data_IF_154444555853
#
_entry.id   IF_154444555853
#
_cell.length_a   1.000
_cell.length_b   1.000
_cell.length_c   1.000
_cell.angle_alpha   90.00
_cell.angle_beta   90.00
_cell.angle_gamma   90.00
#
_symmetry.space_group_name_H-M   'P 1'
#
loop_
_entity.id
_entity.type
_entity.pdbx_description
1 polymer ?
#
# COMPACT_ATOMS: atom_id res chain seq x y z
N UNK A 1 36.31 -63.67 42.26
CA UNK A 1 35.15 -63.19 42.87
C UNK A 1 35.48 -61.75 43.80
N UNK A 2 34.62 -61.24 43.81
CA UNK A 2 33.07 -61.27 43.38
C UNK A 2 31.96 -59.76 42.69
N UNK A 3 31.61 -60.33 42.73
CA UNK A 3 30.50 -59.15 41.45
C UNK A 3 29.91 -57.97 42.11
N UNK A 4 29.56 -57.00 41.75
CA UNK A 4 28.67 -56.06 42.09
C UNK A 4 28.12 -55.39 41.02
N UNK A 5 27.11 -55.76 40.07
CA UNK A 5 26.12 -55.02 39.37
C UNK A 5 25.27 -54.34 40.15
N UNK A 6 25.77 -52.66 39.43
CA UNK A 6 24.55 -52.03 40.15
C UNK A 6 23.74 -50.90 38.34
N UNK A 7 22.72 -51.28 38.47
CA UNK A 7 22.08 -51.02 37.55
C UNK A 7 21.84 -49.47 37.73
N UNK A 8 21.59 -48.74 37.05
CA UNK A 8 21.15 -47.24 37.60
C UNK A 8 20.34 -46.90 36.14
N UNK A 9 19.06 -47.04 36.47
CA UNK A 9 18.04 -46.59 35.54
C UNK A 9 18.08 -45.05 35.54
N UNK A 10 18.71 -45.12 34.33
CA UNK A 10 18.71 -43.37 33.94
C UNK A 10 17.27 -43.03 33.34
N UNK A 11 16.69 -42.50 33.96
CA UNK A 11 15.29 -41.54 34.03
C UNK A 11 15.72 -40.36 32.84
N UNK A 12 15.41 -40.76 31.53
CA UNK A 12 15.40 -39.38 30.59
C UNK A 12 13.76 -38.90 30.55
N UNK A 13 14.20 -37.96 31.36
CA UNK A 13 12.94 -36.63 31.80
C UNK A 13 13.04 -36.16 30.26
N UNK A 14 12.25 -36.31 29.17
CA UNK A 14 12.34 -35.48 27.77
C UNK A 14 11.42 -34.27 28.67
N UNK A 15 11.94 -32.94 28.87
CA UNK A 15 11.45 -31.50 28.63
C UNK A 15 11.03 -31.32 27.91
N UNK A 16 9.63 -31.20 27.14
CA UNK A 16 9.07 -30.54 26.42
C UNK A 16 9.08 -28.96 26.36
N UNK A 17 10.15 -28.40 25.43
CA UNK A 17 10.21 -27.30 25.08
C UNK A 17 8.73 -26.47 24.83
N UNK A 18 7.59 -25.87 25.43
CA UNK A 18 6.45 -25.64 24.84
C UNK A 18 7.08 -24.46 24.25
N UNK A 19 7.43 -24.36 23.11
CA UNK A 19 7.61 -22.18 22.77
C UNK A 19 6.45 -21.48 23.23
N UNK A 20 6.49 -21.07 24.33
CA UNK A 20 4.95 -19.80 24.61
C UNK A 20 5.27 -18.68 23.67
N UNK A 21 5.36 -18.75 22.41
CA UNK A 21 5.23 -17.27 21.46
C UNK A 21 4.79 -16.49 22.34
N UNK A 22 5.62 -15.23 23.23
CA UNK A 22 4.86 -14.14 23.53
C UNK A 22 4.50 -13.10 22.44
N UNK A 23 2.68 -13.08 22.47
CA UNK A 23 2.62 -12.26 21.61
C UNK A 23 2.80 -11.08 22.09
N UNK A 24 3.58 -9.93 21.26
CA UNK A 24 4.21 -8.71 21.95
C UNK A 24 2.22 -8.37 21.82
N UNK A 25 2.36 -6.96 23.09
CA UNK A 25 1.60 -6.26 22.96
C UNK A 25 1.37 -5.41 21.80
N UNK A 26 0.76 -4.76 21.67
CA UNK A 26 0.16 -3.70 20.43
C UNK A 26 1.02 -2.35 20.40
N UNK A 27 1.57 -1.93 21.87
CA UNK A 27 2.73 -0.46 22.49
C UNK A 27 4.02 -1.35 21.95
N UNK A 28 4.34 -2.34 22.75
CA UNK A 28 5.49 -3.05 22.17
C UNK A 28 5.75 -3.35 20.41
N UNK A 29 5.07 -4.00 19.81
CA UNK A 29 5.20 -4.36 18.26
C UNK A 29 5.23 -2.75 17.63
N UNK A 30 4.39 -1.65 17.85
CA UNK A 30 4.66 -0.05 17.74
C UNK A 30 5.76 0.22 17.91
N UNK A 31 6.41 0.64 19.44
CA UNK A 31 7.65 1.04 19.54
C UNK A 31 8.80 -0.01 18.60
N UNK A 32 8.67 -1.01 18.51
CA UNK A 32 9.87 -1.72 17.87
C UNK A 32 9.98 -1.38 16.35
N UNK A 33 8.29 -1.29 15.80
CA UNK A 33 8.43 -0.58 14.26
C UNK A 33 8.96 0.70 14.26
N UNK A 34 8.71 1.74 15.13
CA UNK A 34 8.86 2.82 14.83
C UNK A 34 10.45 3.18 14.92
N UNK A 35 11.19 2.50 15.87
CA UNK A 35 12.62 2.55 15.94
C UNK A 35 13.25 2.02 14.74
N UNK A 36 12.59 1.07 13.90
CA UNK A 36 13.28 0.71 12.62
C UNK A 36 13.01 1.59 11.73
N UNK A 37 12.31 2.46 11.77
CA UNK A 37 12.41 3.79 10.55
C UNK A 37 13.10 4.71 10.09
N UNK A 38 14.44 4.40 10.71
CA UNK A 38 15.78 5.28 10.73
C UNK A 38 16.78 4.34 10.17
N UNK A 39 15.85 2.94 10.42
CA UNK A 39 17.22 1.94 9.76
C UNK A 39 16.75 1.41 8.73
N UNK A 40 15.37 1.77 7.95
CA UNK A 40 14.94 1.78 6.94
C UNK A 40 15.15 3.02 5.37
N UNK A 41 15.30 4.14 6.27
CA UNK A 41 15.64 5.27 5.33
C UNK A 41 17.31 4.72 5.02
N UNK A 42 18.28 4.27 6.12
CA UNK A 42 19.30 4.22 6.19
C UNK A 42 19.84 3.27 4.70
N UNK A 43 19.10 2.18 4.94
CA UNK A 43 19.36 0.86 3.80
C UNK A 43 18.79 1.07 2.75
N UNK A 44 17.54 1.74 2.35
CA UNK A 44 17.18 2.54 1.63
C UNK A 44 18.02 3.26 0.84
N UNK A 45 18.75 4.19 1.25
CA UNK A 45 19.45 5.28 0.55
C UNK A 45 20.60 4.12 0.40
N UNK A 46 21.24 3.34 1.09
CA UNK A 46 22.49 2.61 0.75
C UNK A 46 22.26 1.48 -0.61
N UNK A 47 21.30 0.96 -0.71
CA UNK A 47 20.63 0.27 -1.95
C UNK A 47 20.92 1.12 -3.01
N UNK A 48 20.06 2.02 -2.84
CA UNK A 48 19.87 3.02 -4.03
C UNK A 48 21.02 3.66 -4.67
N UNK A 49 22.12 3.72 -3.69
CA UNK A 49 23.58 4.41 -3.96
C UNK A 49 24.04 2.97 -5.02
N UNK A 50 24.01 1.86 -4.41
CA UNK A 50 24.46 0.71 -5.22
C UNK A 50 23.57 0.53 -6.18
N UNK A 51 22.39 1.68 -6.90
CA UNK A 51 21.92 0.80 -7.80
C UNK A 51 20.79 -0.14 -7.70
N UNK A 52 20.77 -0.77 -6.71
CA UNK A 52 19.98 -1.47 -6.19
C UNK A 52 18.38 -1.27 -6.17
N UNK A 53 17.76 -0.79 -6.70
CA UNK A 53 16.64 0.09 -6.60
C UNK A 53 15.48 -0.79 -6.37
N UNK A 54 15.12 -1.84 -6.86
CA UNK A 54 14.27 -2.62 -6.00
C UNK A 54 14.33 -3.13 -4.53
N UNK A 55 15.25 -3.24 -4.00
CA UNK A 55 15.52 -3.50 -2.33
C UNK A 55 15.63 -2.22 -1.85
N UNK A 56 16.17 -1.08 -2.38
CA UNK A 56 16.17 0.66 -2.19
C UNK A 56 14.48 0.93 -1.78
N UNK A 57 13.31 -0.01 -2.82
CA UNK A 57 12.08 0.98 -2.85
C UNK A 57 11.48 -0.32 -2.42
N UNK A 58 11.95 -1.40 -1.34
CA UNK A 58 10.97 -2.15 -0.80
C UNK A 58 11.41 -1.54 0.85
N UNK A 59 12.69 -1.20 1.03
CA UNK A 59 13.12 -0.45 2.19
C UNK A 59 12.44 1.03 2.31
N UNK A 60 12.50 1.97 1.35
CA UNK A 60 11.48 3.02 1.16
C UNK A 60 10.27 2.83 1.70
N UNK A 61 9.53 2.13 1.39
CA UNK A 61 7.83 1.58 1.09
C UNK A 61 7.81 1.32 2.84
N UNK A 62 8.75 0.17 3.09
CA UNK A 62 8.91 0.46 4.54
C UNK A 62 8.77 1.64 5.47
N UNK A 63 10.10 2.10 5.27
CA UNK A 63 9.95 3.67 5.76
C UNK A 63 8.77 4.65 5.73
N UNK A 64 8.51 4.81 4.83
CA UNK A 64 6.71 5.67 4.21
C UNK A 64 5.71 5.46 5.31
N UNK A 65 5.44 3.59 5.24
CA UNK A 65 4.12 3.12 5.56
C UNK A 65 4.42 2.99 7.51
N UNK A 66 5.69 3.05 8.01
CA UNK A 66 6.18 3.09 9.31
C UNK A 66 6.51 4.00 9.78
N UNK A 67 6.76 5.05 9.16
CA UNK A 67 6.98 6.58 9.41
C UNK A 67 4.98 7.55 9.45
N UNK A 68 4.56 7.46 9.05
CA UNK A 68 2.61 7.64 8.86
C UNK A 68 2.40 6.91 10.20
N UNK A 69 2.53 5.74 10.06
CA UNK A 69 1.79 4.73 10.87
C UNK A 69 2.06 5.36 12.60
N UNK A 70 3.37 5.49 13.20
CA UNK A 70 4.24 6.16 14.09
C UNK A 70 3.60 7.29 14.01
N UNK A 71 3.87 8.18 13.09
CA UNK A 71 2.71 9.63 13.60
C UNK A 71 1.73 9.66 14.06
N UNK A 72 0.86 8.52 13.02
CA UNK A 72 -0.73 8.62 13.50
C UNK A 72 -1.04 8.05 15.06
N UNK A 73 -0.07 7.32 15.63
CA UNK A 73 0.30 6.88 16.72
C UNK A 73 1.22 7.53 17.50
N UNK A 74 1.31 8.68 17.51
CA UNK A 74 2.53 9.85 18.52
C UNK A 74 2.22 9.38 19.88
N UNK A 75 1.10 9.49 20.67
CA UNK A 75 0.77 9.14 21.79
C UNK A 75 1.13 7.65 22.48
N UNK A 76 1.26 6.80 21.81
CA UNK A 76 1.31 5.63 22.14
C UNK A 76 3.37 4.69 22.15
N UNK A 77 4.04 5.99 21.65
CA UNK A 77 5.51 5.69 21.08
C UNK A 77 6.09 7.07 21.67
N UNK A 78 7.51 6.52 21.94
CA UNK A 78 8.40 7.10 22.25
C UNK A 78 9.28 7.88 20.83
N UNK A 79 8.84 7.49 19.79
CA UNK A 79 9.55 8.01 18.53
C UNK A 79 8.42 8.75 17.83
N UNK A 80 8.71 10.16 17.89
CA UNK A 80 8.06 11.16 16.96
C UNK A 80 8.59 11.38 15.74
N UNK A 81 7.49 11.66 14.33
CA UNK A 81 7.59 12.16 13.16
C UNK A 81 7.03 13.36 13.13
N UNK A 82 7.92 14.12 11.95
CA UNK A 82 6.73 15.18 11.18
C UNK A 82 6.09 15.06 9.92
N UNK A 83 5.31 16.21 9.77
CA UNK A 83 4.76 15.76 8.19
C UNK A 83 5.99 16.07 7.24
N UNK A 84 6.85 16.54 7.73
CA UNK A 84 8.46 16.69 6.76
C UNK A 84 9.05 15.31 6.84
N UNK A 85 9.41 14.48 7.65
CA UNK A 85 9.55 12.96 7.47
C UNK A 85 8.59 12.04 6.54
N UNK A 86 7.27 12.14 6.58
CA UNK A 86 6.50 11.41 5.63
C UNK A 86 6.80 12.02 4.49
N UNK A 87 6.92 13.64 4.11
CA UNK A 87 6.87 13.48 3.17
C UNK A 87 8.54 13.58 2.46
N UNK A 88 9.57 13.15 3.32
CA UNK A 88 10.92 12.31 2.76
C UNK A 88 10.56 11.16 2.49
N UNK A 89 9.77 10.43 2.74
CA UNK A 89 9.88 9.16 2.84
C UNK A 89 8.71 8.53 1.45
N UNK A 90 7.92 9.85 1.07
CA UNK A 90 6.80 9.22 0.20
C UNK A 90 8.17 9.63 -1.30
N UNK A 91 8.55 10.41 -1.35
CA UNK A 91 9.26 11.33 -1.98
C UNK A 91 10.74 10.05 -2.26
N UNK A 92 11.35 9.82 -1.69
CA UNK A 92 12.42 8.32 -1.82
C UNK A 92 11.50 7.03 -1.95
N UNK A 93 10.81 6.63 -1.84
CA UNK A 93 9.19 5.64 -2.52
C UNK A 93 9.59 6.11 -3.97
N UNK A 94 8.92 7.38 -4.32
CA UNK A 94 8.61 8.04 -5.82
C UNK A 94 9.93 7.99 -6.42
N UNK A 95 11.28 8.18 -5.94
CA UNK A 95 12.30 8.27 -6.59
C UNK A 95 12.69 6.89 -6.66
N UNK A 96 12.80 5.83 -6.34
CA UNK A 96 13.12 4.06 -6.23
C UNK A 96 12.30 3.84 -7.77
N UNK A 97 10.95 4.38 -7.59
CA UNK A 97 10.13 4.06 -8.90
C UNK A 97 10.47 4.73 -10.03
N UNK A 98 10.91 5.94 -9.66
CA UNK A 98 11.46 6.49 -11.31
C UNK A 98 12.48 5.68 -11.63
N UNK A 99 13.74 5.46 -11.23
CA UNK A 99 14.78 4.70 -11.54
C UNK A 99 15.12 3.51 -11.49
N UNK A 100 13.36 2.80 -11.41
CA UNK A 100 12.83 1.07 -11.96
C UNK A 100 12.21 1.65 -13.07
N UNK A 101 11.95 2.53 -13.83
CA UNK A 101 11.61 2.85 -14.78
C UNK A 101 9.62 2.87 -15.19
N UNK A 102 9.61 2.89 -13.79
CA UNK A 102 7.84 3.11 -13.06
C UNK A 102 7.24 4.50 -12.73
N UNK A 103 7.67 5.29 -14.15
CA UNK A 103 6.78 6.81 -13.68
C UNK A 103 5.84 7.42 -13.09
N UNK A 104 4.68 6.74 -13.77
CA UNK A 104 3.09 6.74 -13.32
C UNK A 104 3.39 5.87 -11.77
N UNK A 105 4.05 5.15 -11.62
CA UNK A 105 4.09 4.79 -10.15
C UNK A 105 4.78 5.70 -9.20
N UNK A 106 5.96 6.08 -9.46
CA UNK A 106 6.84 7.46 -9.10
C UNK A 106 6.03 8.63 -8.92
N UNK A 107 5.00 8.96 -9.94
CA UNK A 107 3.91 10.34 -9.81
C UNK A 107 3.06 10.21 -8.63
N UNK A 108 2.39 8.69 -8.75
CA UNK A 108 1.76 8.27 -7.69
C UNK A 108 2.27 8.83 -6.46
N UNK A 109 3.29 8.66 -5.84
CA UNK A 109 3.81 9.22 -4.68
C UNK A 109 4.18 10.39 -4.68
N UNK A 110 4.89 10.90 -5.52
CA UNK A 110 5.03 12.54 -5.39
C UNK A 110 3.91 13.43 -5.03
N UNK A 111 2.99 12.95 -5.90
CA UNK A 111 1.51 13.45 -5.96
C UNK A 111 0.39 13.41 -4.35
N UNK A 112 0.98 12.60 -3.38
CA UNK A 112 1.22 12.58 -1.85
C UNK A 112 1.02 13.62 -1.42
N UNK A 113 2.23 14.46 -1.57
CA UNK A 113 2.81 15.99 -1.19
C UNK A 113 2.66 16.98 -1.97
N UNK A 114 1.70 16.98 -2.99
CA UNK A 114 2.29 17.77 -4.18
C UNK A 114 2.72 19.31 -4.13
N UNK A 115 2.23 19.71 -3.01
CA UNK A 115 2.76 20.96 -2.81
C UNK A 115 3.79 21.63 -2.57
N UNK A 116 5.03 20.40 -2.23
CA UNK A 116 6.07 20.53 -1.34
C UNK A 116 6.99 20.26 -2.54
N UNK A 117 8.37 21.74 -2.55
CA UNK A 117 9.12 21.83 -2.80
C UNK A 117 9.89 20.59 -4.02
N UNK A 118 10.06 19.40 -3.01
CA UNK A 118 10.59 18.09 -3.50
C UNK A 118 9.87 17.52 -4.17
N UNK A 119 8.89 17.46 -4.15
CA UNK A 119 7.47 17.07 -5.01
C UNK A 119 7.50 17.77 -6.02
N UNK A 120 7.54 18.64 -6.17
CA UNK A 120 7.29 19.20 -7.30
C UNK A 120 8.70 19.28 -8.27
N UNK A 121 9.92 19.56 -7.73
CA UNK A 121 11.25 19.35 -8.25
C UNK A 121 10.96 17.75 -9.16
N UNK A 122 10.92 16.88 -8.32
CA UNK A 122 11.31 15.07 -8.40
C UNK A 122 9.74 15.13 -9.64
N UNK A 123 8.28 15.69 -9.96
CA UNK A 123 7.22 15.83 -11.13
C UNK A 123 7.88 16.23 -11.84
N UNK A 124 8.69 17.24 -11.84
CA UNK A 124 9.26 17.76 -13.24
C UNK A 124 10.21 17.19 -14.23
N UNK A 125 10.79 15.90 -13.30
CA UNK A 125 12.17 15.25 -14.18
C UNK A 125 11.16 13.71 -14.32
N UNK A 126 9.96 13.59 -14.15
CA UNK A 126 8.97 12.78 -14.62
C UNK A 126 8.85 13.36 -16.44
N UNK A 127 8.41 11.66 -17.04
CA UNK A 127 8.07 12.24 -18.54
C UNK A 127 6.72 12.51 -18.34
N UNK A 128 6.46 13.60 -19.28
CA UNK A 128 4.98 13.92 -19.38
C UNK A 128 3.89 12.31 -19.25
N UNK A 129 2.68 11.95 -18.83
CA UNK A 129 2.07 11.45 -18.74
C UNK A 129 1.26 11.09 -19.92
N UNK A 130 1.54 10.10 -20.87
CA UNK A 130 0.77 9.77 -22.24
C UNK A 130 -0.58 9.55 -21.95
N UNK A 131 -1.54 10.31 -23.29
CA UNK A 131 -2.63 9.70 -22.89
C UNK A 131 -3.30 8.56 -23.57
N UNK A 132 -3.78 7.38 -23.29
CA UNK A 132 -3.80 6.40 -24.45
C UNK A 132 -5.18 6.20 -24.22
N UNK A 133 -5.66 5.32 -25.23
CA UNK A 133 -7.38 5.20 -25.63
C UNK A 133 -7.48 3.97 -25.24
N UNK A 134 -6.43 3.27 -24.73
CA UNK A 134 -6.79 2.05 -23.97
C UNK A 134 -6.81 1.91 -22.34
N UNK A 135 -7.48 2.17 -22.09
CA UNK A 135 -7.89 2.26 -20.70
C UNK A 135 -7.61 1.06 -19.93
N UNK A 136 -7.20 -0.25 -20.50
CA UNK A 136 -6.64 -1.47 -19.73
C UNK A 136 -5.25 -1.18 -18.97
N UNK A 137 -5.30 -1.97 -17.68
CA UNK A 137 -3.58 -1.46 -16.37
C UNK A 137 -4.33 -1.46 -15.19
N UNK A 138 -3.35 -0.79 -14.05
CA UNK A 138 -3.74 -1.25 -12.84
C UNK A 138 -4.02 0.59 -12.43
N UNK A 139 -5.28 0.85 -11.97
CA UNK A 139 -5.11 2.74 -10.90
C UNK A 139 -5.14 2.45 -9.70
N UNK A 140 -4.60 3.75 -9.37
CA UNK A 140 -4.52 3.28 -7.47
C UNK A 140 -4.71 4.51 -6.89
N UNK A 141 -5.36 4.61 -5.45
CA UNK A 141 -5.79 5.74 -4.99
C UNK A 141 -5.08 5.57 -3.53
N UNK A 142 -4.13 6.49 -3.15
CA UNK A 142 -3.59 6.28 -1.20
C UNK A 142 -4.98 6.16 -0.54
N UNK A 143 -4.51 4.70 0.61
CA UNK A 143 -5.12 4.56 2.02
C UNK A 143 -4.81 4.93 3.16
N UNK A 144 -3.54 5.09 3.03
CA UNK A 144 -2.48 5.44 4.32
C UNK A 144 -2.07 4.13 4.17
N UNK A 145 -0.85 4.92 5.18
CA UNK A 145 0.34 3.86 5.78
C UNK A 145 1.14 2.90 4.55
N UNK A 146 1.24 3.78 3.44
CA UNK A 146 2.01 2.89 1.98
C UNK A 146 1.47 2.22 1.13
N UNK A 147 -0.51 2.09 1.87
CA UNK A 147 -1.21 1.31 1.25
C UNK A 147 -2.28 2.18 0.50
N UNK A 148 -2.61 1.52 -0.84
CA UNK A 148 -3.77 2.20 -1.82
C UNK A 148 -4.41 1.03 -1.80
N UNK A 149 -5.74 1.34 -2.57
CA UNK A 149 -6.87 1.11 -2.82
C UNK A 149 -6.28 0.77 -4.62
N UNK A 150 -6.98 -0.37 -4.91
CA UNK A 150 -6.79 -0.73 -6.38
C UNK A 150 -7.87 -1.19 -7.37
N UNK A 151 -7.85 -0.57 -8.41
CA UNK A 151 -8.79 -0.71 -9.51
C UNK A 151 -7.64 -1.53 -10.71
N UNK A 152 -8.48 -2.83 -10.80
CA UNK A 152 -7.54 -3.43 -12.44
C UNK A 152 -8.47 -3.01 -13.50
N UNK A 153 -8.13 -2.75 -14.44
CA UNK A 153 -8.88 -2.84 -15.64
C UNK A 153 -8.00 -3.88 -17.01
N UNK A 154 -8.62 -5.15 -16.84
CA UNK A 154 -8.20 -6.21 -18.24
C UNK A 154 -8.83 -6.08 -19.43
N UNK A 155 -8.75 -5.90 -20.73
CA UNK A 155 -9.45 -6.37 -21.78
C UNK A 155 -9.96 -7.54 -21.75
N UNK A 156 -11.13 -7.98 -22.48
CA UNK A 156 -11.73 -9.32 -22.21
C UNK A 156 -13.03 -9.33 -23.65
N UNK A 157 -12.66 -9.80 -24.84
CA UNK A 157 -13.45 -10.08 -25.73
C UNK A 157 -14.56 -8.97 -26.27
N UNK A 158 -14.06 -7.82 -26.29
CA UNK A 158 -15.10 -6.25 -26.53
C UNK A 158 -15.56 -5.88 -25.72
N UNK A 159 -15.06 -6.41 -24.00
CA UNK A 159 -15.31 -5.45 -23.19
C UNK A 159 -14.16 -4.98 -22.17
N UNK A 160 -14.03 -4.42 -21.05
CA UNK A 160 -13.25 -4.32 -19.76
C UNK A 160 -13.91 -4.48 -18.73
N UNK A 161 -12.81 -5.94 -18.19
CA UNK A 161 -13.53 -6.49 -16.95
C UNK A 161 -13.01 -5.64 -16.03
N UNK A 162 -13.60 -4.79 -15.37
CA UNK A 162 -12.89 -4.34 -13.75
C UNK A 162 -13.03 -4.89 -12.36
N UNK A 163 -11.70 -4.85 -11.51
CA UNK A 163 -12.02 -5.26 -10.32
C UNK A 163 -11.29 -4.06 -9.57
N UNK A 164 -12.25 -3.95 -8.28
CA UNK A 164 -11.97 -2.99 -7.23
C UNK A 164 -11.52 -3.62 -5.95
N UNK A 165 -10.37 -3.17 -5.04
CA UNK A 165 -9.63 -3.91 -4.53
C UNK A 165 -9.44 -2.44 -3.39
N UNK A 166 -10.33 -2.48 -2.09
CA UNK A 166 -10.13 -1.39 -1.19
C UNK A 166 -9.55 -1.59 -0.23
N UNK A 167 -9.04 -0.83 1.22
CA UNK A 167 -8.56 -1.14 2.08
C UNK A 167 -8.56 0.41 2.63
N UNK A 168 -8.93 0.31 3.86
CA UNK A 168 -9.13 1.00 5.05
C UNK A 168 -7.91 0.88 6.29
N UNK A 169 -7.06 1.46 6.14
CA UNK A 169 -5.98 1.69 7.42
C UNK A 169 -6.29 2.49 8.33
N UNK A 170 -7.03 2.07 9.36
CA UNK A 170 -7.24 2.86 10.80
C UNK A 170 -6.01 2.64 11.56
N UNK A 171 -6.39 3.15 12.92
CA UNK A 171 -4.95 3.43 13.80
C UNK A 171 -4.48 2.58 14.24
N UNK A 172 -4.61 1.37 13.59
CA UNK A 172 -4.01 -0.02 14.59
C UNK A 172 -3.00 -1.01 13.07
N UNK A 173 -4.33 -0.04 11.61
CA UNK A 173 -4.36 -1.11 10.83
C UNK A 173 -2.61 -2.18 10.53
N UNK A 174 -1.40 -1.10 10.46
CA UNK A 174 -0.47 -1.55 10.11
C UNK A 174 0.30 -3.12 10.80
N UNK A 175 -0.61 -3.54 12.27
CA UNK A 175 -0.41 -4.72 12.95
C UNK A 175 -1.37 -4.72 13.76
N UNK A 176 -2.63 -4.89 13.27
CA UNK A 176 -3.33 -5.70 12.86
C UNK A 176 -4.53 -5.62 11.85
N UNK A 177 -4.31 -5.24 10.69
CA UNK A 177 -4.78 -5.14 9.25
C UNK A 177 -5.61 -4.48 9.21
N UNK A 178 -5.84 -3.73 8.03
CA UNK A 178 -7.30 -2.94 7.53
C UNK A 178 -8.75 -3.75 7.59
N UNK A 179 -9.31 -2.84 7.25
CA UNK A 179 -10.56 -3.37 6.69
C UNK A 179 -11.09 -3.25 5.41
N UNK A 180 -11.30 -3.88 4.49
CA UNK A 180 -11.14 -4.63 3.32
C UNK A 180 -12.76 -4.81 2.20
N UNK A 181 -12.76 -4.31 1.24
CA UNK A 181 -13.73 -4.50 0.25
C UNK A 181 -13.45 -4.49 -0.91
N UNK A 182 -14.30 -5.23 -1.70
CA UNK A 182 -14.29 -5.68 -3.37
C UNK A 182 -15.14 -5.11 -4.03
N UNK A 183 -14.99 -5.16 -5.13
CA UNK A 183 -16.32 -5.55 -6.34
C UNK A 183 -15.92 -5.82 -7.41
N UNK A 184 -16.71 -6.41 -8.72
CA UNK A 184 -16.31 -6.32 -9.86
C UNK A 184 -17.23 -6.21 -10.71
N UNK A 185 -17.15 -5.55 -12.30
CA UNK A 185 -17.92 -5.19 -12.92
C UNK A 185 -17.05 -5.13 -14.18
N UNK A 186 -18.43 -4.82 -15.42
CA UNK A 186 -17.79 -4.98 -17.14
C UNK A 186 -18.30 -3.18 -17.68
N UNK A 187 -17.31 -3.11 -18.25
CA UNK A 187 -17.93 -2.26 -19.54
C UNK A 187 -17.33 -2.32 -20.91
N UNK A 188 -18.24 -1.98 -21.83
CA UNK A 188 -17.96 -2.24 -23.12
C UNK A 188 -16.10 -1.03 -23.34
N UNK A 189 -15.79 -1.78 -24.70
CA UNK A 189 -14.42 -1.10 -24.80
C UNK A 189 -14.48 -0.06 -25.45
N UNK A 190 -15.93 0.64 -26.39
CA UNK A 190 -15.93 1.96 -26.39
C UNK A 190 -16.18 2.90 -25.42
N UNK A 191 -16.85 2.42 -24.20
CA UNK A 191 -17.59 3.05 -23.15
C UNK A 191 -16.42 3.82 -22.62
N UNK A 192 -16.33 4.74 -21.63
CA UNK A 192 -15.60 6.04 -20.39
C UNK A 192 -16.08 5.91 -19.25
N UNK A 193 -17.01 5.16 -18.94
CA UNK A 193 -17.84 5.18 -17.74
C UNK A 193 -19.19 3.80 -17.62
N UNK A 194 -18.57 3.70 -16.57
CA UNK A 194 -19.68 2.40 -16.23
C UNK A 194 -19.97 2.86 -14.48
N UNK A 195 -21.32 2.01 -14.35
CA UNK A 195 -21.56 1.90 -12.59
C UNK A 195 -21.62 0.34 -12.66
N UNK A 196 -21.11 0.13 -11.18
CA UNK A 196 -21.99 -0.67 -10.23
C UNK A 196 -22.47 -0.52 -9.43
N UNK A 197 -23.60 -1.88 -9.28
CA UNK A 197 -24.66 -1.62 -8.67
C UNK A 197 -24.52 -2.87 -7.78
N UNK A 198 -25.03 -3.53 -6.64
CA UNK A 198 -25.63 -3.80 -6.02
C UNK A 198 -26.80 -3.49 -4.97
N UNK A 199 -28.09 -4.13 -4.37
CA UNK A 199 -28.83 -3.64 -3.71
C UNK A 199 -29.06 -2.05 -3.80
N UNK A 200 -28.80 -1.22 -2.60
CA UNK A 200 -28.60 0.24 -2.63
C UNK A 200 -27.36 1.02 -3.01
N UNK A 201 -26.49 -0.12 -3.33
CA UNK A 201 -25.07 0.98 -3.56
C UNK A 201 -25.01 1.01 -4.98
N UNK A 202 -24.31 2.12 -4.92
CA UNK A 202 -23.87 2.88 -6.22
C UNK A 202 -22.65 3.49 -7.00
N UNK A 203 -22.04 2.71 -7.39
CA UNK A 203 -20.56 3.03 -7.58
C UNK A 203 -20.07 3.59 -8.60
N UNK A 204 -20.51 5.36 -9.35
CA UNK A 204 -20.07 5.26 -10.78
C UNK A 204 -18.28 5.41 -10.94
N UNK A 205 -18.10 4.71 -12.14
CA UNK A 205 -16.30 4.75 -12.48
C UNK A 205 -16.01 5.84 -13.73
N UNK A 206 -16.07 6.69 -13.80
CA UNK A 206 -15.48 7.86 -15.36
C UNK A 206 -14.45 7.42 -15.25
N UNK A 207 -13.61 6.81 -16.62
CA UNK A 207 -12.33 7.04 -17.36
C UNK A 207 -12.46 8.90 -17.95
N UNK A 208 -11.46 9.21 -17.00
CA UNK A 208 -10.64 10.31 -17.48
C UNK A 208 -8.91 10.68 -18.14
N UNK A 209 -8.96 11.64 -18.72
CA UNK A 209 -7.56 12.52 -19.34
C UNK A 209 -7.47 13.63 -18.94
N UNK A 210 -6.06 13.72 -18.21
CA UNK A 210 -5.27 14.82 -18.60
C UNK A 210 -3.73 15.02 -18.45
N UNK A 211 -3.21 16.20 -18.74
CA UNK A 211 -2.41 16.66 -19.08
C UNK A 211 -1.27 16.31 -17.74
N UNK A 212 -1.69 16.39 -16.43
CA UNK A 212 -1.06 16.37 -15.65
C UNK A 212 -1.03 14.84 -15.14
N UNK A 213 -2.21 14.38 -14.82
CA UNK A 213 -2.43 13.08 -14.46
C UNK A 213 -1.92 11.93 -15.43
N UNK A 214 -2.61 12.46 -16.82
CA UNK A 214 -2.61 10.99 -17.58
C UNK A 214 -3.64 10.24 -17.61
N UNK A 215 -4.25 9.19 -18.06
CA UNK A 215 -5.18 8.59 -17.65
C UNK A 215 -5.78 8.20 -16.31
N UNK A 216 -6.91 8.62 -15.78
CA UNK A 216 -7.18 8.38 -14.28
C UNK A 216 -8.84 7.91 -14.23
N UNK A 217 -9.55 7.15 -12.84
CA UNK A 217 -10.87 7.39 -12.68
C UNK A 217 -11.41 8.05 -11.68
N UNK A 218 -12.13 8.67 -12.22
CA UNK A 218 -12.98 9.43 -11.10
C UNK A 218 -14.22 8.51 -10.46
N UNK A 219 -13.71 8.09 -9.87
CA UNK A 219 -14.75 7.15 -8.77
C UNK A 219 -16.07 8.24 -8.05
N UNK A 220 -17.01 8.13 -7.99
CA UNK A 220 -18.28 8.34 -6.69
C UNK A 220 -18.98 7.38 -6.39
N UNK A 221 -19.11 7.00 -5.20
CA UNK A 221 -20.43 6.07 -4.55
C UNK A 221 -21.14 6.38 -3.93
N UNK A 222 -22.24 6.39 -4.44
CA UNK A 222 -23.31 6.47 -3.42
C UNK A 222 -23.90 5.43 -2.61
N UNK A 223 -24.04 5.87 -1.22
CA UNK A 223 -24.57 4.93 -0.36
C UNK A 223 -25.71 4.72 0.41
N UNK A 224 -26.61 3.88 -0.52
CA UNK A 224 -27.92 4.24 0.96
C UNK A 224 -28.22 3.22 1.83
N UNK A 225 -29.32 3.33 2.40
CA UNK A 225 -29.17 2.82 4.02
C UNK A 225 -28.07 1.42 4.39
N UNK A 226 -27.86 0.54 3.39
CA UNK A 226 -27.27 -1.00 3.80
C UNK A 226 -25.65 -1.19 3.40
N UNK A 227 -25.34 0.35 2.85
CA UNK A 227 -24.04 0.65 2.50
C UNK A 227 -23.42 -0.50 0.77
N UNK A 228 -22.06 -0.26 0.81
CA UNK A 228 -21.73 -1.12 -0.43
C UNK A 228 -21.09 -2.85 0.11
N UNK A 229 -21.78 -3.16 1.08
CA UNK A 229 -21.38 -4.45 1.90
C UNK A 229 -19.58 -5.00 2.45
N UNK A 230 -19.14 -3.18 1.89
CA UNK A 230 -17.58 -3.24 2.25
C UNK A 230 -16.93 -3.72 4.09
N UNK A 231 -15.77 -4.05 3.97
CA UNK A 231 -15.66 -3.48 5.57
C UNK A 231 -15.77 -2.19 6.64
N UNK A 232 -15.88 -1.93 7.64
CA UNK A 232 -15.83 -0.85 8.19
C UNK A 232 -14.92 0.25 8.13
N UNK A 233 -15.94 1.62 7.48
CA UNK A 233 -14.88 2.50 6.85
C UNK A 233 -14.44 2.66 5.35
N UNK A 234 -14.82 1.54 4.55
CA UNK A 234 -13.98 1.59 3.34
C UNK A 234 -15.14 1.89 2.24
N UNK A 235 -14.53 2.76 1.92
CA UNK A 235 -15.16 3.71 0.87
C UNK A 235 -14.35 3.38 -0.91
N UNK A 236 -14.93 3.30 -2.04
CA UNK A 236 -13.93 3.55 -3.09
C UNK A 236 -14.28 4.87 -3.84
N UNK A 237 -14.89 6.09 -3.48
CA UNK A 237 -14.82 7.02 -3.82
C UNK A 237 -13.21 7.78 -4.18
N UNK A 238 -12.96 8.44 -4.83
CA UNK A 238 -11.86 9.24 -5.54
C UNK A 238 -11.42 9.26 -6.52
N UNK A 239 -9.87 10.02 -6.50
CA UNK A 239 -9.74 9.72 -7.60
C UNK A 239 -7.77 8.70 -7.61
N UNK A 240 -8.97 7.89 -8.81
CA UNK A 240 -7.12 6.85 -9.18
C UNK A 240 -6.59 6.53 -10.02
N UNK A 241 -5.20 7.07 -10.04
CA UNK A 241 -4.10 7.49 -10.78
C UNK A 241 -3.91 6.07 -11.68
N UNK A 242 -3.69 6.07 -13.37
CA UNK A 242 -2.97 4.76 -13.66
C UNK A 242 -1.55 4.52 -13.44
N UNK A 243 -1.18 3.69 -12.78
CA UNK A 243 0.08 3.18 -12.67
C UNK A 243 0.82 2.02 -13.27
N UNK A 244 0.16 1.65 -13.93
CA UNK A 244 0.75 0.45 -14.88
C UNK A 244 -0.45 0.77 -16.41
N UNK A 245 0.07 0.26 -16.98
CA UNK A 245 -0.31 -0.15 -18.61
C UNK A 245 -0.69 -1.50 -18.80
N UNK A 246 -2.02 -2.09 -19.37
CA UNK A 246 -2.38 -3.37 -19.41
C UNK A 246 -1.05 -4.31 -20.19
N UNK A 247 -1.19 -5.40 -20.27
CA UNK A 247 -0.08 -6.36 -20.68
C UNK A 247 -0.81 -6.72 -21.84
#
# INVERSE_FOLDING_TARGET
>A
MIKSIITGCAVLTLSALAVTHAEFSYEQELQQGCNKVKQYASLGKKFYDQKQYKKALENFQNQASWTAFCKANADETTVKFTDRDIEVANNNVGLAYAKLGQPLWARAWFMLDEKSKSSQFNLKQLPAPKASNDLSGEYVRYSGFGEWDHITVSRKQGQYAIGYSGVYMGLRSLIYGPNMGDFGTTMPTNAKQTIYKDQDCRIQLDFRTNAKLGNYIQVKQNEGESGCGFGHNVYADGTYLKVESGK
#
